data_IF_792871691422
#
_entry.id   IF_792871691422
#
_cell.length_a   1.000
_cell.length_b   1.000
_cell.length_c   1.000
_cell.angle_alpha   90.00
_cell.angle_beta   90.00
_cell.angle_gamma   90.00
#
_symmetry.space_group_name_H-M   'P 1'
#
loop_
_entity.id
_entity.type
_entity.pdbx_description
1 polymer ?
#
# COMPACT_ATOMS: atom_id res chain seq x y z
N UNK A 1 9.62 43.70 -24.08
CA UNK A 1 9.93 43.72 -23.26
C UNK A 1 8.81 43.84 -22.01
N UNK A 2 8.52 42.14 -21.35
CA UNK A 2 7.28 42.45 -20.71
C UNK A 2 7.77 41.06 -19.96
N UNK A 3 8.72 41.10 -18.51
CA UNK A 3 8.46 39.88 -18.17
C UNK A 3 7.70 39.23 -17.24
N UNK A 4 7.36 38.23 -17.21
CA UNK A 4 6.25 37.42 -16.75
C UNK A 4 6.99 36.22 -15.97
N UNK A 5 6.82 36.47 -14.23
CA UNK A 5 7.47 35.74 -13.55
C UNK A 5 6.49 34.27 -13.29
N UNK A 6 7.20 33.05 -13.42
CA UNK A 6 6.62 32.30 -12.63
C UNK A 6 6.23 32.41 -11.08
N UNK A 7 4.93 32.11 -10.72
CA UNK A 7 4.64 31.53 -9.67
C UNK A 7 4.93 30.43 -9.27
N UNK A 8 5.93 30.21 -8.14
CA UNK A 8 6.52 28.98 -7.69
C UNK A 8 5.07 28.47 -6.83
N UNK A 9 4.16 27.41 -6.93
CA UNK A 9 3.71 26.89 -6.26
C UNK A 9 4.42 25.43 -5.24
N UNK A 10 4.64 26.46 -4.13
CA UNK A 10 5.31 25.27 -3.11
C UNK A 10 3.83 24.33 -2.41
N UNK A 11 4.14 23.30 -2.72
CA UNK A 11 2.93 22.15 -2.36
C UNK A 11 3.99 21.49 -0.60
N UNK A 12 3.84 22.41 0.39
CA UNK A 12 3.88 21.88 1.65
C UNK A 12 3.20 20.89 1.89
N UNK A 13 4.36 19.55 2.04
CA UNK A 13 4.00 18.30 2.66
C UNK A 13 3.30 18.41 4.19
N UNK A 14 2.49 18.19 4.52
CA UNK A 14 1.88 18.18 5.80
C UNK A 14 2.63 17.16 6.51
N UNK A 15 3.71 17.53 7.06
CA UNK A 15 4.34 16.29 8.17
C UNK A 15 3.56 16.41 9.78
N UNK A 16 2.28 16.10 9.94
CA UNK A 16 1.70 15.50 10.83
C UNK A 16 2.58 14.75 12.01
N UNK A 17 3.14 15.12 12.76
CA UNK A 17 4.24 14.27 13.84
C UNK A 17 3.32 14.03 14.77
N UNK A 18 2.42 13.07 15.25
CA UNK A 18 1.26 13.20 16.14
C UNK A 18 2.29 12.08 17.09
N UNK A 19 3.45 13.22 17.74
CA UNK A 19 4.22 12.49 18.94
C UNK A 19 3.10 13.00 20.36
N UNK A 20 2.77 11.76 20.71
CA UNK A 20 2.45 11.67 22.24
C UNK A 20 3.07 10.72 23.23
N UNK A 21 3.98 11.22 24.23
CA UNK A 21 4.67 10.62 25.41
C UNK A 21 3.75 9.35 26.05
N UNK A 22 4.39 8.18 25.71
CA UNK A 22 3.92 6.95 26.65
C UNK A 22 4.71 7.62 28.06
N UNK A 23 3.99 7.74 28.95
CA UNK A 23 4.14 7.74 30.58
C UNK A 23 4.11 6.30 31.02
N UNK A 24 4.97 5.45 30.60
CA UNK A 24 5.45 4.36 31.73
C UNK A 24 4.56 3.92 33.18
N UNK A 25 4.07 3.26 33.50
CA UNK A 25 3.88 2.59 35.03
C UNK A 25 2.94 1.38 34.84
N UNK A 26 4.03 0.39 35.10
CA UNK A 26 4.02 -0.85 36.01
C UNK A 26 3.29 -2.32 35.50
N UNK A 27 3.38 -3.14 35.42
CA UNK A 27 2.71 -4.83 35.98
C UNK A 27 2.93 -4.66 37.48
N UNK A 28 1.77 -5.51 37.95
CA UNK A 28 2.34 -7.00 38.32
C UNK A 28 1.56 -7.86 37.72
N UNK A 29 2.37 -9.10 37.62
CA UNK A 29 2.45 -10.63 37.69
C UNK A 29 1.30 -11.23 38.55
N UNK A 30 0.30 -12.26 38.62
CA UNK A 30 0.70 -13.23 39.57
C UNK A 30 0.72 -14.56 38.33
N UNK A 31 1.52 -15.67 39.56
CA UNK A 31 1.75 -17.05 38.76
C UNK A 31 0.41 -17.71 39.29
N UNK A 32 0.34 -19.10 38.96
CA UNK A 32 -0.66 -19.86 39.42
C UNK A 32 -0.84 -21.34 38.56
N UNK A 33 -0.59 -22.51 38.85
CA UNK A 33 -0.84 -23.61 38.56
C UNK A 33 -1.48 -24.36 37.53
N UNK A 34 -0.81 -25.70 37.34
CA UNK A 34 -0.77 -26.63 36.25
C UNK A 34 -1.81 -27.45 36.53
N UNK A 35 -2.58 -28.11 35.25
CA UNK A 35 -2.88 -29.02 35.74
C UNK A 35 -3.07 -29.70 34.35
N UNK A 36 -2.77 -31.26 34.01
CA UNK A 36 -2.96 -31.90 32.49
C UNK A 36 -3.89 -32.51 32.29
N UNK A 37 -4.35 -32.31 31.21
CA UNK A 37 -6.20 -33.71 31.23
C UNK A 37 -5.67 -33.57 29.49
N UNK A 38 -5.22 -35.13 29.11
CA UNK A 38 -5.71 -35.95 28.11
C UNK A 38 -7.15 -35.58 27.71
N UNK A 39 -7.53 -35.32 26.76
CA UNK A 39 -9.01 -35.36 25.83
C UNK A 39 -8.92 -35.75 24.59
N UNK A 40 -8.56 -37.21 24.07
CA UNK A 40 -8.67 -37.19 21.95
C UNK A 40 -9.87 -37.27 22.27
N UNK A 41 -10.21 -35.94 21.11
CA UNK A 41 -11.54 -35.83 20.23
C UNK A 41 -11.31 -35.88 18.81
N UNK A 42 -12.33 -37.19 18.12
CA UNK A 42 -11.80 -37.09 17.00
C UNK A 42 -12.03 -35.71 15.87
N UNK A 43 -11.31 -36.21 14.61
CA UNK A 43 -11.22 -35.09 13.49
C UNK A 43 -12.82 -35.57 12.73
N UNK A 44 -13.30 -34.33 12.58
CA UNK A 44 -14.63 -33.95 12.20
C UNK A 44 -13.72 -33.19 11.08
N UNK A 45 -13.77 -34.16 9.73
CA UNK A 45 -13.49 -33.82 8.46
C UNK A 45 -14.68 -32.16 8.16
N UNK A 46 -14.13 -30.97 8.42
CA UNK A 46 -14.87 -29.90 8.33
C UNK A 46 -14.60 -29.64 6.79
N UNK A 47 -15.58 -29.12 6.10
CA UNK A 47 -15.83 -29.16 4.74
C UNK A 47 -14.74 -28.30 4.25
N UNK A 48 -13.70 -28.60 3.29
CA UNK A 48 -12.51 -27.71 2.76
C UNK A 48 -13.98 -26.54 1.96
N UNK A 49 -13.68 -24.93 2.22
CA UNK A 49 -14.02 -24.46 1.72
C UNK A 49 -14.34 -24.24 -0.15
N UNK A 50 -14.93 -24.67 -0.82
CA UNK A 50 -14.71 -24.71 -2.05
C UNK A 50 -14.03 -23.48 -2.91
N UNK A 51 -12.87 -23.87 -3.01
CA UNK A 51 -12.07 -22.85 -3.82
C UNK A 51 -13.07 -21.69 -4.54
N UNK A 52 -13.27 -20.83 -4.26
CA UNK A 52 -14.09 -19.58 -5.30
C UNK A 52 -12.99 -19.85 -6.62
N UNK A 53 -13.58 -20.45 -7.60
CA UNK A 53 -13.26 -20.99 -8.71
C UNK A 53 -13.38 -19.53 -9.61
N UNK A 54 -12.95 -18.35 -9.84
CA UNK A 54 -13.83 -17.23 -10.18
C UNK A 54 -12.45 -16.37 -11.12
N UNK A 55 -11.19 -16.15 -10.40
CA UNK A 55 -10.35 -15.65 -11.11
C UNK A 55 -9.43 -16.07 -12.59
N UNK A 56 -9.68 -15.28 -13.45
CA UNK A 56 -9.08 -15.21 -14.34
C UNK A 56 -7.57 -15.17 -14.21
N UNK A 57 -6.68 -16.00 -14.64
CA UNK A 57 -5.56 -15.65 -14.51
C UNK A 57 -5.14 -14.31 -15.38
N UNK A 58 -4.19 -13.18 -14.42
CA UNK A 58 -4.25 -12.19 -15.42
C UNK A 58 -3.08 -12.40 -16.31
N UNK A 59 -2.54 -12.52 -17.51
CA UNK A 59 -1.62 -12.36 -17.58
C UNK A 59 -0.58 -11.20 -17.86
N UNK A 60 0.90 -11.30 -17.63
CA UNK A 60 2.16 -10.16 -17.93
C UNK A 60 1.64 -9.55 -19.01
N UNK A 61 1.14 -8.06 -19.25
CA UNK A 61 1.03 -7.41 -20.23
C UNK A 61 2.91 -7.56 -21.31
N UNK A 62 2.94 -7.20 -22.55
CA UNK A 62 4.04 -7.41 -23.27
C UNK A 62 5.15 -6.60 -22.90
N UNK A 63 4.74 -5.27 -22.22
CA UNK A 63 5.65 -4.54 -21.75
C UNK A 63 6.66 -4.92 -20.36
N UNK A 64 6.09 -6.16 -20.14
CA UNK A 64 7.09 -6.34 -19.15
C UNK A 64 8.42 -7.57 -19.78
N UNK A 65 7.85 -7.60 -20.79
CA UNK A 65 9.52 -8.66 -21.50
C UNK A 65 10.57 -7.61 -21.24
N UNK A 66 10.34 -6.75 -21.10
CA UNK A 66 11.98 -5.71 -20.80
C UNK A 66 12.32 -5.94 -19.42
N UNK A 67 11.78 -6.70 -18.76
CA UNK A 67 11.90 -6.94 -17.28
C UNK A 67 12.07 -8.82 -16.81
N UNK A 68 13.85 -8.80 -17.04
CA UNK A 68 13.97 -10.21 -16.64
C UNK A 68 14.28 -10.38 -15.47
N UNK A 69 13.25 -11.06 -14.89
CA UNK A 69 13.43 -11.70 -13.60
C UNK A 69 14.33 -13.29 -13.33
N UNK A 70 15.75 -12.44 -13.57
CA UNK A 70 16.51 -13.30 -12.81
C UNK A 70 17.89 -12.89 -11.78
N UNK A 71 17.98 -13.98 -11.33
CA UNK A 71 19.56 -13.09 -10.47
C UNK A 71 20.10 -12.42 -11.76
N UNK A 72 20.49 -11.53 -10.51
CA UNK A 72 21.38 -10.33 -10.51
C UNK A 72 21.17 -9.54 -12.10
N UNK A 73 20.31 -9.64 -13.00
CA UNK A 73 19.62 -8.92 -14.12
C UNK A 73 19.36 -7.06 -12.98
N UNK A 74 19.69 -6.29 -14.08
CA UNK A 74 20.01 -5.39 -13.91
C UNK A 74 18.61 -5.22 -15.18
N UNK A 75 17.25 -3.89 -14.43
CA UNK A 75 16.32 -3.36 -14.79
C UNK A 75 16.62 -1.84 -14.98
N UNK A 76 16.07 -1.42 -16.04
CA UNK A 76 15.87 -0.16 -16.20
C UNK A 76 14.64 0.14 -15.36
N UNK A 77 14.50 1.41 -14.50
CA UNK A 77 13.79 2.06 -13.51
C UNK A 77 12.00 1.84 -14.59
N UNK A 78 12.50 3.13 -15.71
CA UNK A 78 11.66 2.94 -16.67
C UNK A 78 10.28 1.91 -17.11
N UNK A 79 11.09 0.43 -17.70
CA UNK A 79 11.13 -0.76 -17.50
C UNK A 79 9.85 -1.12 -16.45
N UNK A 80 10.78 -1.13 -15.35
CA UNK A 80 10.07 -1.46 -14.21
C UNK A 80 8.60 -1.06 -14.13
N UNK A 81 8.58 0.42 -14.01
CA UNK A 81 7.79 0.74 -14.13
C UNK A 81 6.24 0.88 -14.89
N UNK A 82 6.88 0.30 -15.56
CA UNK A 82 5.78 0.24 -17.00
C UNK A 82 5.35 -1.29 -17.04
N UNK A 83 5.88 -2.30 -16.67
CA UNK A 83 5.65 -3.58 -16.29
C UNK A 83 4.37 -3.85 -15.11
N UNK A 84 4.98 -2.70 -13.81
CA UNK A 84 4.02 -2.54 -12.60
C UNK A 84 3.06 -1.84 -13.36
N UNK A 85 2.88 -0.86 -13.69
CA UNK A 85 1.36 -0.11 -14.27
C UNK A 85 1.04 -0.83 -15.25
N UNK A 86 1.59 -1.41 -16.24
CA UNK A 86 0.94 -2.09 -16.95
C UNK A 86 -0.39 -3.41 -16.27
N UNK A 87 0.66 -3.86 -16.01
CA UNK A 87 0.16 -5.44 -15.05
C UNK A 87 -0.67 -4.77 -13.88
N UNK A 88 -1.14 -3.64 -13.69
CA UNK A 88 -1.81 -2.83 -12.44
C UNK A 88 -2.89 -2.44 -13.34
N UNK A 89 -3.14 -2.24 -14.29
CA UNK A 89 -3.64 -1.55 -15.15
C UNK A 89 -4.56 -2.53 -16.33
N UNK A 90 -3.62 -3.66 -16.23
CA UNK A 90 -4.55 -4.78 -17.00
C UNK A 90 -5.22 -5.54 -16.01
N UNK A 91 -4.97 -5.77 -14.47
CA UNK A 91 -5.57 -6.51 -13.12
C UNK A 91 -7.26 -4.98 -12.77
N UNK A 92 -6.81 -3.88 -13.00
CA UNK A 92 -7.99 -3.56 -13.02
C UNK A 92 -8.17 -3.14 -11.54
N UNK A 93 -8.26 -4.01 -10.67
CA UNK A 93 -8.24 -3.96 -8.93
C UNK A 93 -7.58 -5.22 -8.40
N UNK A 94 -7.14 -5.25 -7.13
CA UNK A 94 -6.88 -5.91 -6.17
C UNK A 94 -6.97 -5.59 -4.81
N UNK A 95 -6.81 -6.05 -3.69
CA UNK A 95 -6.43 -6.10 -2.43
C UNK A 95 -5.10 -6.14 -1.88
N UNK A 96 -4.80 -5.23 -0.71
CA UNK A 96 -3.78 -4.82 -0.05
C UNK A 96 -3.34 -4.90 1.44
N UNK A 97 -2.57 -5.48 2.01
CA UNK A 97 -2.57 -5.09 3.16
C UNK A 97 -1.21 -4.15 3.65
N UNK A 98 -0.74 -3.40 4.42
CA UNK A 98 0.46 -2.52 4.65
C UNK A 98 0.90 -2.40 6.06
N UNK A 99 1.92 -2.14 6.47
CA UNK A 99 2.65 -2.16 7.42
C UNK A 99 3.33 -0.95 7.53
N UNK A 100 3.62 -0.39 8.55
CA UNK A 100 4.32 1.11 8.74
C UNK A 100 5.58 0.67 10.07
N UNK A 101 7.02 0.97 9.49
CA UNK A 101 7.90 1.40 10.80
C UNK A 101 7.43 2.10 12.28
N UNK A 102 5.93 2.85 12.54
CA UNK A 102 5.21 2.98 13.19
C UNK A 102 4.15 2.34 14.19
N UNK A 103 4.42 1.59 13.33
CA UNK A 103 2.99 0.45 14.35
C UNK A 103 1.94 0.54 13.48
N UNK A 104 1.88 1.60 12.64
CA UNK A 104 0.56 1.23 11.69
C UNK A 104 0.25 0.56 10.79
N UNK A 105 -1.18 0.05 10.79
CA UNK A 105 -1.20 -0.78 9.50
C UNK A 105 -2.53 -0.89 9.21
N UNK A 106 -2.82 -1.68 7.93
CA UNK A 106 -4.11 -1.70 7.47
C UNK A 106 -4.23 -2.32 6.11
N UNK A 107 -5.72 -2.05 5.96
CA UNK A 107 -5.52 -3.19 4.59
C UNK A 107 -7.04 -2.62 3.48
N UNK A 108 -6.86 -2.65 2.77
CA UNK A 108 -7.35 -1.59 1.25
C UNK A 108 -8.37 -2.94 0.08
N UNK A 109 -9.24 -2.61 -0.50
CA UNK A 109 -9.65 -3.10 -1.61
C UNK A 109 -9.27 -2.06 -2.53
N UNK A 110 -9.19 -2.41 -3.75
CA UNK A 110 -8.51 -0.98 -4.82
C UNK A 110 -9.14 -1.28 -6.19
N UNK A 111 -9.80 -0.44 -6.90
CA UNK A 111 -9.36 -0.06 -8.09
C UNK A 111 -8.69 1.05 -8.72
N UNK A 112 -8.08 0.64 -9.85
CA UNK A 112 -7.20 1.16 -10.55
C UNK A 112 -7.40 1.09 -11.88
N UNK A 113 -7.08 2.18 -12.28
CA UNK A 113 -7.66 2.58 -13.87
C UNK A 113 -7.99 4.35 -14.03
N UNK A 114 -8.84 4.35 -14.95
CA UNK A 114 -9.81 5.80 -15.39
C UNK A 114 -10.35 6.33 -14.08
N UNK A 115 -10.70 5.12 -13.40
CA UNK A 115 -11.74 5.62 -11.90
C UNK A 115 -11.62 4.94 -10.96
N UNK A 116 -9.92 5.43 -10.29
CA UNK A 116 -9.69 4.62 -9.30
C UNK A 116 -9.95 5.19 -7.76
N UNK A 117 -10.80 3.87 -7.14
CA UNK A 117 -10.94 3.76 -6.20
C UNK A 117 -10.28 3.12 -5.22
N UNK A 118 -10.61 3.06 -3.97
CA UNK A 118 -9.77 2.27 -2.65
C UNK A 118 -10.48 2.81 -1.64
N UNK A 119 -11.27 1.12 -0.83
CA UNK A 119 -11.54 1.76 0.83
C UNK A 119 -11.21 0.32 1.23
N UNK A 120 -11.16 0.66 2.70
CA UNK A 120 -10.52 0.10 4.16
C UNK A 120 -10.34 0.68 5.04
N UNK A 121 -9.18 0.22 6.08
CA UNK A 121 -9.15 0.65 7.70
C UNK A 121 -7.83 0.82 7.29
N UNK A 122 -7.37 1.77 8.45
CA UNK A 122 -5.82 1.70 8.94
C UNK A 122 -6.07 1.52 10.64
N UNK A 123 -5.00 0.74 11.15
CA UNK A 123 -4.98 1.18 12.40
C UNK A 123 -3.87 1.93 13.02
N UNK A 124 -3.79 2.35 14.04
CA UNK A 124 -2.34 3.13 14.30
C UNK A 124 -2.60 3.39 15.90
N UNK A 125 -2.04 4.34 16.81
CA UNK A 125 -2.05 4.10 18.00
C UNK A 125 -3.14 5.15 18.52
N UNK A 126 -3.78 6.16 17.89
CA UNK A 126 -5.15 6.85 18.01
C UNK A 126 -6.36 5.69 17.64
N UNK A 127 -6.25 4.94 17.17
CA UNK A 127 -7.35 3.00 16.95
C UNK A 127 -7.58 3.35 15.17
N UNK A 128 -8.74 2.48 15.44
CA UNK A 128 -8.94 2.46 13.56
C UNK A 128 -9.71 3.22 12.98
N UNK A 129 -9.28 3.58 11.57
CA UNK A 129 -10.09 4.34 10.85
C UNK A 129 -10.89 3.89 9.46
N UNK A 130 -11.63 3.82 9.33
CA UNK A 130 -12.15 3.67 7.93
C UNK A 130 -12.08 4.36 6.91
N UNK A 131 -11.87 4.16 5.77
CA UNK A 131 -11.90 5.40 4.82
C UNK A 131 -12.71 4.44 3.38
N UNK A 132 -13.23 5.40 2.75
CA UNK A 132 -13.61 5.08 0.93
C UNK A 132 -13.11 6.11 0.52
N UNK A 133 -12.71 6.25 -0.32
CA UNK A 133 -11.83 7.33 -1.52
C UNK A 133 -11.97 6.92 -3.22
N UNK A 134 -13.09 7.75 -3.53
CA UNK A 134 -13.27 7.51 -4.64
C UNK A 134 -12.45 8.98 -5.64
N UNK A 135 -12.74 8.74 -6.83
CA UNK A 135 -12.66 10.11 -8.09
C UNK A 135 -13.15 11.47 -7.33
N UNK A 136 -13.99 11.25 -7.01
CA UNK A 136 -15.26 12.55 -6.97
C UNK A 136 -15.41 12.72 -5.25
N UNK A 137 -14.70 11.98 -4.50
CA UNK A 137 -15.31 11.99 -3.10
C UNK A 137 -13.79 11.25 -1.88
N UNK A 138 -14.28 11.87 -0.96
CA UNK A 138 -13.33 11.22 0.19
C UNK A 138 -14.25 10.85 1.63
N UNK A 139 -14.10 9.72 2.18
CA UNK A 139 -14.99 9.61 3.30
C UNK A 139 -14.00 8.86 4.48
N UNK A 140 -13.83 9.58 5.27
CA UNK A 140 -13.04 9.33 6.54
C UNK A 140 -13.81 9.14 7.64
N UNK A 141 -13.87 7.75 8.78
CA UNK A 141 -14.06 8.03 10.15
C UNK A 141 -13.88 8.24 11.08
N UNK A 142 -14.52 9.54 11.83
CA UNK A 142 -13.55 10.56 12.95
C UNK A 142 -14.72 9.83 14.15
N UNK A 143 -13.92 9.38 15.04
CA UNK A 143 -14.80 9.37 16.30
C UNK A 143 -15.82 8.14 15.64
N UNK A 144 -15.60 7.18 15.17
CA UNK A 144 -16.65 6.14 14.48
C UNK A 144 -17.36 6.78 13.19
N UNK A 145 -17.66 7.65 12.91
CA UNK A 145 -18.68 8.49 12.44
C UNK A 145 -18.17 9.23 10.85
N UNK A 146 -18.86 8.49 9.76
CA UNK A 146 -18.12 9.04 8.64
C UNK A 146 -18.44 10.55 8.72
N UNK A 147 -17.15 11.12 7.61
CA UNK A 147 -17.23 12.14 7.97
C UNK A 147 -16.57 12.35 6.10
N UNK A 148 -17.45 13.35 5.09
CA UNK A 148 -17.32 13.30 3.78
C UNK A 148 -16.23 14.66 3.90
N UNK A 149 -15.28 14.36 2.92
CA UNK A 149 -14.28 15.43 2.93
C UNK A 149 -14.76 16.73 1.92
N UNK A 150 -13.99 17.39 2.82
CA UNK A 150 -13.99 19.07 2.12
C UNK A 150 -12.80 19.73 2.31
N UNK A 151 -12.00 20.08 1.55
CA UNK A 151 -10.86 20.42 1.74
C UNK A 151 -10.99 22.18 1.76
N UNK A 152 -11.95 22.48 1.88
CA UNK A 152 -12.27 23.82 1.91
C UNK A 152 -13.07 25.01 2.80
N UNK A 153 -13.29 23.41 3.78
CA UNK A 153 -14.23 23.70 4.81
C UNK A 153 -13.98 24.25 5.66
N UNK A 154 -14.51 24.96 6.49
CA UNK A 154 -13.74 25.85 7.82
C UNK A 154 -14.37 24.36 8.99
N UNK A 155 -15.08 23.04 8.90
CA UNK A 155 -14.78 22.12 9.91
C UNK A 155 -13.82 21.63 9.64
N UNK A 156 -12.66 21.09 10.90
CA UNK A 156 -11.84 20.58 10.67
C UNK A 156 -11.81 19.20 10.45
N UNK A 157 -13.12 18.51 10.52
CA UNK A 157 -13.04 17.31 10.56
C UNK A 157 -13.41 17.06 8.65
N UNK A 158 -14.09 18.04 8.55
CA UNK A 158 -14.37 18.09 6.92
C UNK A 158 -13.02 18.14 5.86
N UNK A 159 -12.75 19.20 6.83
CA UNK A 159 -11.03 19.70 6.51
C UNK A 159 -10.04 18.64 5.91
N UNK A 160 -9.74 17.79 7.16
CA UNK A 160 -9.32 16.53 6.96
C UNK A 160 -9.34 15.46 6.25
N UNK A 161 -10.34 15.41 5.98
CA UNK A 161 -11.02 13.98 5.10
C UNK A 161 -10.74 14.62 3.78
N UNK A 162 -11.02 15.49 3.43
CA UNK A 162 -10.97 16.41 2.20
C UNK A 162 -9.06 16.50 1.69
N UNK A 163 -8.35 16.84 2.68
CA UNK A 163 -6.60 16.76 2.05
C UNK A 163 -6.54 15.44 2.11
N UNK A 164 -7.17 14.37 3.07
CA UNK A 164 -6.84 12.94 2.60
C UNK A 164 -7.11 12.56 1.41
N UNK A 165 -8.61 12.85 0.86
CA UNK A 165 -8.96 12.70 -0.35
C UNK A 165 -8.44 13.34 -1.68
N UNK A 166 -7.35 14.71 -1.25
CA UNK A 166 -6.82 14.88 -2.36
C UNK A 166 -5.67 14.67 -2.77
N UNK A 167 -4.77 14.17 -1.55
CA UNK A 167 -3.09 13.34 -1.65
C UNK A 167 -3.40 12.07 -2.11
N UNK A 168 -4.85 11.12 -1.62
CA UNK A 168 -4.99 9.83 -2.57
C UNK A 168 -4.98 10.04 -4.33
N UNK A 169 -6.29 10.91 -4.78
CA UNK A 169 -6.27 11.24 -5.66
C UNK A 169 -4.78 11.29 -6.52
N UNK A 170 -3.71 11.63 -5.82
CA UNK A 170 -2.55 12.09 -6.55
C UNK A 170 -1.82 10.82 -6.80
N UNK A 171 -1.83 9.91 -5.52
CA UNK A 171 -1.07 8.72 -5.59
C UNK A 171 -1.83 7.65 -6.57
N UNK A 172 -3.12 8.00 -6.42
CA UNK A 172 -3.81 6.91 -7.20
C UNK A 172 -3.83 6.92 -8.58
N UNK A 173 -3.32 8.19 -8.83
CA UNK A 173 -2.85 8.23 -10.90
C UNK A 173 -1.88 7.29 -10.77
N UNK A 174 -1.70 6.40 -11.89
CA UNK A 174 -0.94 5.19 -12.38
C UNK A 174 0.14 6.36 -12.89
N UNK A 175 0.51 7.21 -13.60
CA UNK A 175 1.67 7.88 -13.54
C UNK A 175 2.63 8.89 -12.42
N UNK A 176 1.95 8.30 -11.40
CA UNK A 176 2.53 8.71 -9.92
C UNK A 176 3.92 7.53 -9.44
N UNK A 177 2.83 6.41 -9.75
CA UNK A 177 3.52 5.09 -9.78
C UNK A 177 4.38 4.51 -10.47
N UNK A 178 4.50 5.26 -11.76
CA UNK A 178 5.22 5.13 -12.69
C UNK A 178 6.96 6.03 -11.99
N UNK A 179 5.81 7.34 -12.22
CA UNK A 179 6.91 8.13 -11.67
C UNK A 179 8.17 7.99 -10.37
N UNK A 180 7.10 7.41 -9.58
CA UNK A 180 8.03 6.87 -8.17
C UNK A 180 9.29 6.15 -8.72
N UNK A 181 8.76 4.91 -9.32
CA UNK A 181 9.62 3.52 -9.93
C UNK A 181 10.50 3.82 -10.71
N UNK A 182 10.61 5.23 -11.32
CA UNK A 182 11.28 5.53 -12.80
C UNK A 182 11.99 6.32 -11.83
N UNK A 183 12.02 7.24 -10.73
CA UNK A 183 12.60 7.98 -9.90
C UNK A 183 14.46 7.31 -9.85
N UNK A 184 14.30 6.26 -9.02
CA UNK A 184 15.39 5.33 -9.22
C UNK A 184 15.80 4.53 -10.76
N UNK A 185 17.10 5.45 -11.12
CA UNK A 185 17.11 4.86 -12.60
C UNK A 185 17.56 3.53 -13.17
N UNK A 186 17.99 2.89 -12.02
CA UNK A 186 18.41 1.14 -12.18
C UNK A 186 18.44 0.46 -10.54
N UNK A 187 17.45 -0.72 -11.21
CA UNK A 187 17.60 -2.02 -10.43
C UNK A 187 17.94 -2.77 -10.37
N UNK A 188 17.95 -3.92 -9.43
CA UNK A 188 18.48 -4.71 -9.52
C UNK A 188 17.96 -6.01 -8.87
N UNK A 189 17.76 -7.29 -9.71
CA UNK A 189 17.12 -8.38 -9.41
C UNK A 189 17.73 -9.40 -8.57
N UNK A 190 17.31 -9.28 -7.31
CA UNK A 190 18.21 -9.68 -6.79
C UNK A 190 18.78 -11.43 -6.52
N UNK A 191 19.77 -12.12 -5.80
CA UNK A 191 19.94 -13.53 -6.03
C UNK A 191 18.88 -14.65 -6.07
N UNK A 192 17.78 -14.78 -4.66
CA UNK A 192 17.08 -15.49 -4.05
C UNK A 192 15.92 -14.88 -4.38
N UNK A 193 15.05 -15.82 -4.20
CA UNK A 193 13.23 -15.16 -4.24
C UNK A 193 12.90 -15.16 -3.27
N UNK A 194 12.38 -14.81 -2.22
CA UNK A 194 11.72 -14.48 -1.31
C UNK A 194 10.12 -15.30 -1.19
N UNK A 195 9.73 -16.16 -0.46
CA UNK A 195 8.24 -16.35 0.03
C UNK A 195 7.18 -15.14 0.47
N UNK A 196 6.45 -14.48 -0.03
CA UNK A 196 6.33 -13.33 0.16
C UNK A 196 4.19 -13.96 1.21
N UNK A 197 3.84 -13.86 2.45
CA UNK A 197 2.47 -13.94 2.74
C UNK A 197 1.86 -13.10 2.07
N UNK A 198 1.00 -13.08 1.70
CA UNK A 198 -0.19 -12.53 0.83
C UNK A 198 -1.53 -12.29 1.65
N UNK A 199 -2.08 -11.06 1.69
CA UNK A 199 -3.51 -10.96 2.66
C UNK A 199 -4.66 -12.34 2.17
N UNK A 200 -4.35 -12.77 1.02
CA UNK A 200 -5.75 -14.33 0.96
C UNK A 200 -5.05 -15.24 1.91
N UNK A 201 -3.93 -15.04 2.72
CA UNK A 201 -3.62 -15.87 3.33
C UNK A 201 -2.92 -17.66 2.54
N UNK A 202 -2.47 -16.90 1.39
CA UNK A 202 -1.49 -17.82 0.36
C UNK A 202 0.07 -16.73 0.61
N UNK A 203 0.41 -18.03 -0.10
CA UNK A 203 2.26 -17.21 0.05
C UNK A 203 2.53 -17.49 -1.77
N UNK A 204 3.39 -16.54 -1.97
CA UNK A 204 3.68 -16.02 -3.10
C UNK A 204 5.50 -16.12 -3.32
N UNK A 205 5.66 -17.16 -4.25
CA UNK A 205 7.33 -16.60 -4.40
C UNK A 205 7.29 -15.63 -5.35
N UNK A 206 8.39 -14.79 -4.95
CA UNK A 206 8.73 -13.35 -5.80
C UNK A 206 10.23 -13.15 -5.83
N UNK A 207 10.65 -12.42 -7.01
CA UNK A 207 11.85 -11.90 -7.34
C UNK A 207 11.96 -10.75 -6.14
N UNK A 208 13.04 -10.49 -5.45
CA UNK A 208 13.10 -9.20 -4.92
C UNK A 208 13.80 -8.27 -6.06
N UNK A 209 13.20 -6.77 -6.44
CA UNK A 209 13.84 -6.32 -7.07
C UNK A 209 13.99 -4.88 -6.53
N UNK A 210 15.09 -4.29 -6.34
CA UNK A 210 15.88 -3.42 -5.59
C UNK A 210 16.31 -2.24 -5.86
N UNK A 211 15.61 -0.96 -5.74
CA UNK A 211 17.09 0.10 -6.31
C UNK A 211 17.88 0.16 -5.92
N UNK A 212 18.85 -0.17 -6.69
CA UNK A 212 20.47 0.22 -6.86
C UNK A 212 21.21 1.78 -5.61
N UNK A 213 20.59 2.63 -5.42
CA UNK A 213 20.56 3.70 -4.32
C UNK A 213 19.46 4.23 -4.02
N UNK A 214 19.70 5.61 -3.01
CA UNK A 214 18.91 6.22 -2.72
C UNK A 214 18.60 7.25 -4.06
N UNK A 215 17.09 7.84 -3.68
CA UNK A 215 16.54 8.55 -5.05
C UNK A 215 15.55 9.61 -4.29
N UNK A 216 15.25 11.09 -4.94
CA UNK A 216 14.60 11.23 -4.10
C UNK A 216 13.08 11.65 -5.09
N UNK A 217 12.14 11.70 -4.68
CA UNK A 217 10.61 11.26 -5.85
C UNK A 217 9.61 12.33 -5.03
N UNK A 218 8.74 12.77 -5.58
CA UNK A 218 7.78 13.61 -4.73
C UNK A 218 7.62 14.63 -3.49
N UNK A 219 9.38 15.40 -3.55
CA UNK A 219 9.62 15.98 -2.45
C UNK A 219 9.99 15.06 -1.48
N UNK A 220 10.23 13.70 -1.28
CA UNK A 220 10.92 12.87 -0.47
C UNK A 220 12.38 12.52 -0.98
N UNK A 221 12.86 12.36 0.35
CA UNK A 221 14.20 11.25 -0.28
C UNK A 221 13.73 9.51 0.60
N UNK A 222 13.93 8.90 -0.54
CA UNK A 222 13.84 7.53 -0.84
C UNK A 222 14.70 6.87 -0.69
N UNK A 223 15.55 6.30 0.78
CA UNK A 223 16.81 6.02 1.01
C UNK A 223 16.92 4.48 0.60
N UNK A 224 15.79 3.71 0.44
CA UNK A 224 15.82 1.94 0.07
C UNK A 224 14.27 1.76 -0.46
N UNK A 225 14.21 1.39 -1.25
CA UNK A 225 12.99 0.78 -1.95
C UNK A 225 13.26 -1.07 -2.65
N UNK A 226 12.21 -1.47 -3.02
CA UNK A 226 11.98 -3.20 -2.67
C UNK A 226 10.70 -3.07 -3.54
N UNK A 227 10.58 -4.07 -4.78
CA UNK A 227 9.41 -4.67 -5.05
C UNK A 227 9.63 -6.30 -5.33
N UNK A 228 8.52 -6.81 -4.94
CA UNK A 228 8.71 -8.04 -5.12
C UNK A 228 7.56 -8.48 -6.23
N UNK A 229 7.91 -9.15 -7.56
CA UNK A 229 7.56 -9.79 -8.31
C UNK A 229 7.48 -11.02 -8.58
N UNK A 230 6.64 -11.63 -8.85
CA UNK A 230 6.46 -13.29 -9.06
C UNK A 230 6.90 -13.48 -10.16
N UNK A 231 7.20 -14.74 -10.91
CA UNK A 231 7.82 -15.06 -12.02
C UNK A 231 7.06 -15.11 -13.50
N UNK A 232 5.70 -14.45 -12.75
CA UNK A 232 4.90 -13.93 -14.11
C UNK A 232 4.42 -12.19 -14.12
N UNK A 233 5.44 -11.74 -13.60
CA UNK A 233 5.37 -10.17 -13.72
C UNK A 233 4.31 -9.69 -12.15
N UNK A 234 3.67 -10.62 -11.37
CA UNK A 234 2.52 -10.44 -10.63
C UNK A 234 3.16 -9.78 -9.45
N UNK A 235 2.59 -7.85 -9.39
CA UNK A 235 3.33 -7.59 -7.63
C UNK A 235 2.71 -8.17 -6.71
N UNK A 236 3.52 -8.76 -6.36
CA UNK A 236 3.45 -9.53 -4.36
C UNK A 236 3.46 -8.72 -3.40
N UNK A 237 4.51 -7.23 -4.05
CA UNK A 237 4.75 -6.64 -2.71
C UNK A 237 5.79 -4.99 -2.81
N UNK A 238 5.90 -4.01 -2.03
CA UNK A 238 6.70 -3.11 -2.06
C UNK A 238 6.93 -2.72 -1.03
N UNK A 239 8.21 -2.46 -0.55
CA UNK A 239 8.65 -1.83 0.52
C UNK A 239 9.05 -0.45 0.40
N UNK A 240 9.48 0.60 0.91
CA UNK A 240 10.13 1.82 0.94
C UNK A 240 10.21 2.26 2.06
N UNK A 241 12.05 3.05 2.24
CA UNK A 241 11.71 3.70 3.64
C UNK A 241 11.99 5.14 3.12
N UNK A 242 11.19 6.07 3.46
CA UNK A 242 11.01 6.91 3.21
C UNK A 242 11.59 8.60 4.36
N UNK A 243 12.67 9.16 4.10
CA UNK A 243 13.04 10.42 4.55
C UNK A 243 12.31 11.63 4.44
N UNK A 244 11.48 12.16 5.51
CA UNK A 244 10.78 13.53 5.03
C UNK A 244 11.18 14.45 6.43
N UNK A 245 12.13 15.25 6.28
CA UNK A 245 12.30 16.54 7.10
C UNK A 245 13.64 15.48 8.61
N UNK A 246 13.78 14.61 7.60
CA UNK A 246 15.17 14.09 8.84
C UNK A 246 14.37 12.96 10.08
N UNK A 247 12.72 12.74 9.43
CA UNK A 247 12.03 11.52 9.97
C UNK A 247 12.06 10.27 9.06
N UNK A 248 12.37 9.08 9.42
CA UNK A 248 12.11 8.38 8.83
C UNK A 248 11.08 6.92 8.58
N UNK A 249 10.28 6.90 7.67
CA UNK A 249 9.77 5.79 8.08
C UNK A 249 9.72 4.64 6.74
N UNK A 250 9.60 3.47 7.36
CA UNK A 250 9.03 2.10 6.29
C UNK A 250 7.79 1.76 6.54
N UNK A 251 7.53 1.40 5.26
CA UNK A 251 6.48 0.67 4.83
C UNK A 251 6.13 -0.57 3.77
N UNK A 252 5.76 -1.12 4.32
CA UNK A 252 5.59 -2.63 3.57
C UNK A 252 3.58 -2.50 3.32
N UNK A 253 3.86 -2.60 1.55
CA UNK A 253 2.79 -2.96 1.34
C UNK A 253 2.58 -4.37 0.74
N UNK A 254 1.92 -5.48 0.54
CA UNK A 254 1.54 -6.67 -0.15
C UNK A 254 0.31 -6.60 -0.95
N UNK A 255 0.13 -7.66 -1.99
CA UNK A 255 -1.29 -6.98 -2.88
C UNK A 255 -1.61 -9.00 -2.93
N UNK A 256 -2.63 -8.94 -3.31
CA UNK A 256 -3.49 -9.90 -3.91
C UNK A 256 -4.89 -10.19 -4.26
N UNK A 257 -5.61 -10.81 -4.51
CA UNK A 257 -6.46 -10.84 -5.72
C UNK A 257 -6.75 -9.73 -6.63
N UNK A 258 -5.56 -9.70 -7.06
CA UNK A 258 -5.74 -8.79 -8.49
C UNK A 258 -7.02 -9.61 -9.51
N UNK A 259 -7.28 -8.71 -10.16
CA UNK A 259 -8.37 -8.70 -11.17
C UNK A 259 -9.91 -9.28 -10.64
N UNK A 260 -9.93 -9.35 -8.86
CA UNK A 260 -11.19 -9.81 -8.46
C UNK A 260 -11.73 -8.72 -8.50
N UNK A 261 -13.42 -9.06 -8.78
CA UNK A 261 -14.26 -7.59 -8.82
C UNK A 261 -14.27 -7.59 -7.44
N UNK A 262 -13.96 -5.93 -7.05
CA UNK A 262 -14.01 -5.23 -5.73
C UNK A 262 -15.10 -4.50 -5.75
N UNK A 263 -16.18 -4.22 -5.45
CA UNK A 263 -17.22 -2.99 -5.01
C UNK A 263 -16.66 -2.22 -3.74
N UNK A 264 -16.69 -0.76 -4.11
CA UNK A 264 -16.02 0.67 -3.37
C UNK A 264 -17.54 1.09 -3.16
N UNK A 265 -18.15 1.20 -2.08
CA UNK A 265 -19.36 2.00 -2.23
C UNK A 265 -19.10 3.12 -0.78
N UNK A 266 -20.19 3.93 -1.54
CA UNK A 266 -19.57 5.13 -0.44
C UNK A 266 -20.61 5.05 0.42
N UNK A 267 -20.16 5.55 2.02
CA UNK A 267 -21.36 5.58 2.50
C UNK A 267 -22.10 6.48 3.00
N UNK A 268 -23.47 5.74 2.94
CA UNK A 268 -24.86 7.04 3.59
C UNK A 268 -24.57 7.87 4.30
N UNK A 269 -25.21 8.73 4.73
CA UNK A 269 -25.43 10.20 5.78
C UNK A 269 -26.32 9.54 6.61
#
# INVERSE_FOLDING_TARGET
>A
MRRTLPLAFTVGVLASALALSSCSAGAPNPAGSSSEAAVQTTATATDSPSAVSGAATIAAPSVCDAVDLKADAAVAGADLAACVVGFSKAAGSGHETFSASDGTTGTADFVFGDAPALSGTVTGGDGTTSFVLTPDASWVTIDGVWVQGDATSSDPKKMLAGTIGQAYRAFADPSATASLISSAPTWTVQKDQDVVDLPDGTQARAWRVQADAPFSAVGADVQEMTLWLTSGHVPAGVQATVSVAGTQTTTTQHFSGWGMPVSIATPQP
#
